data_IF_692658406517
#
_entry.id   IF_692658406517
#
_cell.length_a   1.000
_cell.length_b   1.000
_cell.length_c   1.000
_cell.angle_alpha   90.00
_cell.angle_beta   90.00
_cell.angle_gamma   90.00
#
_symmetry.space_group_name_H-M   'P 1'
#
loop_
_entity.id
_entity.type
_entity.pdbx_description
1 polymer ?
#
# COMPACT_ATOMS: atom_id res chain seq x y z
N UNK A 1 13.34 -1.64 -14.40
CA UNK A 1 12.56 -2.37 -13.04
C UNK A 1 11.15 -2.83 -13.93
N UNK A 2 11.34 -4.00 -14.27
CA UNK A 2 10.09 -4.59 -14.07
C UNK A 2 9.45 -5.31 -12.52
N UNK A 3 8.57 -4.41 -12.34
CA UNK A 3 7.69 -4.96 -10.96
C UNK A 3 6.54 -5.81 -11.67
N UNK A 4 6.96 -6.56 -11.53
CA UNK A 4 5.53 -8.21 -11.53
C UNK A 4 4.71 -7.79 -10.63
N UNK A 5 4.01 -7.34 -10.98
CA UNK A 5 2.48 -7.15 -10.69
C UNK A 5 1.45 -8.61 -10.45
N UNK A 6 1.00 -8.79 -9.34
CA UNK A 6 0.42 -10.22 -8.87
C UNK A 6 -0.66 -9.05 -7.90
N UNK A 7 -1.54 -8.32 -9.15
CA UNK A 7 -2.43 -7.55 -8.55
C UNK A 7 -3.63 -8.28 -8.49
N UNK A 8 -4.40 -9.00 -7.73
CA UNK A 8 -5.75 -9.96 -8.00
C UNK A 8 -6.69 -9.15 -7.01
N UNK A 9 -6.90 -8.15 -6.22
CA UNK A 9 -7.83 -7.64 -5.55
C UNK A 9 -8.28 -6.09 -5.46
N UNK A 10 -7.32 -4.96 -6.32
CA UNK A 10 -8.00 -3.73 -6.50
C UNK A 10 -7.24 -3.38 -8.28
N UNK A 11 -8.55 -3.38 -9.22
CA UNK A 11 -8.35 -3.04 -10.40
C UNK A 11 -8.19 -1.72 -10.69
N UNK A 12 -6.78 -1.25 -10.34
CA UNK A 12 -6.89 0.61 -10.38
C UNK A 12 -6.66 0.83 -11.79
N UNK A 13 -6.88 1.58 -11.71
CA UNK A 13 -7.06 2.19 -13.35
C UNK A 13 -6.06 3.50 -13.45
N UNK A 14 -5.94 4.43 -12.20
CA UNK A 14 -5.17 4.58 -12.08
C UNK A 14 -3.83 4.97 -10.70
N UNK A 15 -2.91 5.30 -10.98
CA UNK A 15 -2.16 4.96 -9.84
C UNK A 15 -0.86 6.15 -10.29
N UNK A 16 -0.72 6.79 -9.18
CA UNK A 16 0.18 8.01 -8.99
C UNK A 16 1.20 7.57 -7.73
N UNK A 17 2.55 7.95 -7.57
CA UNK A 17 3.63 7.70 -6.23
C UNK A 17 4.07 8.72 -6.47
N UNK A 18 4.16 9.59 -5.39
CA UNK A 18 5.04 10.94 -5.02
C UNK A 18 5.53 10.93 -3.61
N UNK A 19 6.72 11.52 -3.31
CA UNK A 19 7.42 11.94 -2.22
C UNK A 19 6.74 13.37 -1.66
N UNK A 20 5.90 13.54 -0.45
CA UNK A 20 5.60 14.43 0.26
C UNK A 20 6.88 15.27 0.78
N UNK A 21 7.69 15.96 0.68
CA UNK A 21 8.62 16.90 1.71
C UNK A 21 8.31 17.30 2.84
N UNK A 22 7.15 17.46 2.76
CA UNK A 22 6.62 18.37 3.91
C UNK A 22 6.28 17.71 5.62
N UNK A 23 6.36 16.18 5.19
CA UNK A 23 6.67 15.47 5.91
C UNK A 23 7.60 14.02 5.78
N UNK A 24 8.46 14.16 4.62
CA UNK A 24 9.27 13.29 4.41
C UNK A 24 8.47 11.65 4.11
N UNK A 25 7.54 11.97 3.74
CA UNK A 25 7.25 10.28 3.54
C UNK A 25 6.72 10.35 1.83
N UNK A 26 6.46 9.11 1.63
CA UNK A 26 5.93 8.19 0.02
C UNK A 26 4.76 8.00 0.75
N UNK A 27 4.28 8.60 -0.46
CA UNK A 27 2.65 8.17 -0.83
C UNK A 27 2.10 7.84 -2.34
N UNK A 28 0.98 6.76 -1.54
CA UNK A 28 0.56 6.16 -3.63
C UNK A 28 -0.82 6.43 -2.96
N UNK A 29 -1.68 6.84 -4.79
CA UNK A 29 -2.77 6.98 -4.66
C UNK A 29 -3.09 5.69 -5.86
N UNK A 30 -4.87 5.39 -5.12
CA UNK A 30 -5.09 4.35 -6.72
C UNK A 30 -6.52 4.39 -6.42
N UNK A 31 -7.02 4.55 -7.77
CA UNK A 31 -8.39 5.34 -7.89
C UNK A 31 -8.88 4.19 -9.10
N UNK A 32 -10.29 3.56 -8.40
CA UNK A 32 -10.76 2.35 -9.75
C UNK A 32 -11.63 2.93 -10.55
N UNK A 33 -12.45 2.14 -11.14
CA UNK A 33 -13.28 2.51 -12.09
C UNK A 33 -14.89 2.56 -11.17
N UNK A 34 -14.83 2.80 -10.14
CA UNK A 34 -16.18 2.85 -9.13
C UNK A 34 -15.88 4.41 -8.41
N UNK A 35 -14.50 5.01 -8.76
CA UNK A 35 -14.68 6.31 -7.69
C UNK A 35 -13.87 5.68 -6.09
N UNK A 36 -13.71 4.48 -6.46
CA UNK A 36 -13.05 4.25 -4.71
C UNK A 36 -11.68 4.71 -4.84
N UNK A 37 -11.00 5.41 -3.66
CA UNK A 37 -9.59 5.63 -3.71
C UNK A 37 -8.83 4.94 -2.51
N UNK A 38 -7.56 4.26 -3.29
CA UNK A 38 -6.74 4.01 -1.59
C UNK A 38 -5.59 4.95 -1.84
N UNK A 39 -5.55 5.17 -0.56
CA UNK A 39 -4.42 6.47 -0.30
C UNK A 39 -3.74 5.46 0.59
N UNK A 40 -2.14 5.64 0.59
CA UNK A 40 -1.09 4.72 1.63
C UNK A 40 0.28 5.83 1.51
N UNK A 41 0.54 6.05 2.78
CA UNK A 41 1.67 6.91 3.18
C UNK A 41 2.42 6.00 4.23
N UNK A 42 4.10 6.42 3.74
CA UNK A 42 4.55 5.77 4.74
C UNK A 42 6.25 6.20 4.22
N UNK A 43 7.29 5.65 5.16
CA UNK A 43 8.90 5.48 4.50
C UNK A 43 9.43 4.14 4.24
N UNK A 44 10.83 4.37 4.26
CA UNK A 44 11.47 3.18 3.91
C UNK A 44 12.16 2.91 5.66
N UNK A 45 11.85 1.70 6.25
CA UNK A 45 12.43 1.07 7.48
C UNK A 45 12.91 -0.03 7.57
N UNK A 46 14.12 -0.28 7.79
CA UNK A 46 14.64 -1.37 7.70
C UNK A 46 15.80 -1.46 6.48
N UNK A 47 15.15 -2.71 5.48
CA UNK A 47 15.12 -2.69 4.59
C UNK A 47 13.95 -2.91 3.39
N UNK A 48 13.05 -2.00 3.88
CA UNK A 48 11.39 -1.96 3.13
C UNK A 48 11.13 -0.95 3.22
N UNK A 49 10.55 -0.64 1.98
CA UNK A 49 9.61 0.85 1.77
C UNK A 49 7.99 -0.21 2.35
N UNK A 50 7.56 0.83 3.80
CA UNK A 50 6.22 0.23 4.24
C UNK A 50 5.37 1.78 4.24
N UNK A 51 4.24 1.43 3.35
CA UNK A 51 3.02 2.33 3.37
C UNK A 51 1.65 1.77 3.79
N UNK A 52 1.11 2.68 4.98
CA UNK A 52 -0.43 2.28 5.50
C UNK A 52 -1.22 2.91 4.78
N UNK A 53 -2.55 2.74 4.75
CA UNK A 53 -4.02 3.69 4.81
C UNK A 53 -4.14 3.74 6.26
N UNK A 54 -5.54 4.44 5.78
CA UNK A 54 -6.22 5.13 6.96
C UNK A 54 -7.08 3.79 7.51
N UNK A 55 -7.59 3.73 8.37
CA UNK A 55 -8.12 2.66 9.25
C UNK A 55 -9.36 2.97 8.47
N UNK A 56 -10.21 1.79 8.05
CA UNK A 56 -11.06 1.56 7.15
C UNK A 56 -12.32 0.87 8.08
N UNK A 57 -13.95 0.26 8.06
CA UNK A 57 -14.77 -0.36 8.50
C UNK A 57 -15.70 -1.01 7.53
N UNK A 58 -15.40 -2.30 7.70
CA UNK A 58 -15.68 -3.41 6.58
C UNK A 58 -17.41 -3.37 7.06
N UNK A 59 -18.15 -3.87 6.02
CA UNK A 59 -19.79 -4.31 6.32
C UNK A 59 -20.00 -4.88 7.66
N UNK A 60 -19.00 -5.53 8.00
CA UNK A 60 -18.94 -6.58 9.43
C UNK A 60 -18.96 -5.52 10.53
N UNK A 61 -18.85 -4.05 10.36
CA UNK A 61 -18.17 -3.21 11.11
C UNK A 61 -16.88 -3.52 11.99
N UNK A 62 -16.17 -4.46 11.08
CA UNK A 62 -14.42 -4.59 11.71
C UNK A 62 -13.63 -3.84 11.22
N UNK A 63 -12.87 -2.85 11.94
CA UNK A 63 -11.71 -2.05 11.36
C UNK A 63 -10.27 -2.71 10.85
N UNK A 64 -9.91 -2.23 9.85
CA UNK A 64 -8.69 -2.73 9.06
C UNK A 64 -8.17 -1.71 8.50
N UNK A 65 -6.91 -1.87 8.09
CA UNK A 65 -6.28 -0.80 7.77
C UNK A 65 -5.45 -1.61 5.65
N UNK A 66 -5.16 -1.03 4.62
CA UNK A 66 -3.93 -1.83 4.13
C UNK A 66 -2.61 -1.16 4.31
N UNK A 67 -2.12 -2.05 4.00
CA UNK A 67 -0.18 -1.96 3.58
C UNK A 67 0.46 -2.46 2.90
N UNK A 68 1.06 -1.83 1.74
CA UNK A 68 2.01 -2.26 1.03
C UNK A 68 3.45 -2.17 1.70
N UNK A 69 4.10 -3.09 0.90
CA UNK A 69 5.32 -3.18 1.72
C UNK A 69 6.33 -3.31 0.15
N UNK A 70 7.82 -2.63 -0.22
CA UNK A 70 8.10 -3.15 -1.06
C UNK A 70 9.66 -2.93 -0.69
N UNK A 71 10.13 -4.72 -1.29
CA UNK A 71 11.48 -5.09 -0.35
C UNK A 71 12.38 -5.27 -1.63
N UNK A 72 13.66 -5.02 -1.65
CA UNK A 72 14.38 -4.60 -2.70
C UNK A 72 14.98 -6.16 -2.69
N UNK A 73 15.15 -7.12 -3.76
CA UNK A 73 15.77 -8.02 -3.66
C UNK A 73 17.23 -8.10 -4.14
N UNK A 74 17.98 -9.29 -3.86
CA UNK A 74 19.65 -9.63 -3.96
C UNK A 74 20.00 -9.15 -5.83
N UNK A 75 18.45 -9.76 -6.55
CA UNK A 75 18.76 -10.10 -8.17
C UNK A 75 18.82 -8.27 -8.68
N UNK A 76 18.25 -7.25 -7.89
CA UNK A 76 17.84 -5.60 -8.25
C UNK A 76 16.27 -5.81 -8.41
N UNK A 77 15.54 -6.77 -8.55
CA UNK A 77 14.01 -7.25 -8.24
C UNK A 77 13.41 -6.25 -7.24
N UNK A 78 11.95 -6.03 -7.22
CA UNK A 78 11.63 -5.38 -6.59
C UNK A 78 10.61 -6.45 -5.84
N UNK A 79 10.46 -7.11 -4.72
CA UNK A 79 9.11 -7.76 -4.20
C UNK A 79 7.99 -6.49 -3.64
N UNK A 80 6.82 -6.70 -4.13
CA UNK A 80 6.06 -5.82 -3.76
C UNK A 80 4.76 -6.79 -2.74
N UNK A 81 4.38 -6.73 -1.65
CA UNK A 81 3.66 -7.34 -0.90
C UNK A 81 2.36 -7.00 -0.39
N UNK A 82 1.13 -7.02 -0.51
CA UNK A 82 -0.08 -5.49 0.23
C UNK A 82 -0.84 -7.20 0.81
N UNK A 83 -0.97 -6.65 2.27
CA UNK A 83 -1.67 -6.98 3.26
C UNK A 83 -2.97 -6.23 3.54
N UNK A 84 -3.95 -7.01 4.31
CA UNK A 84 -4.82 -6.35 5.25
C UNK A 84 -4.54 -6.46 6.57
N UNK A 85 -4.61 -5.57 8.01
CA UNK A 85 -4.31 -5.38 9.04
C UNK A 85 -5.42 -5.19 9.34
N UNK A 86 -5.99 -5.54 10.97
CA UNK A 86 -6.94 -4.99 11.69
C UNK A 86 -6.71 -4.39 12.61
N UNK A 87 -7.10 -3.01 13.28
CA UNK A 87 -7.09 -2.12 13.98
C UNK A 87 -5.49 -1.90 14.98
N UNK A 88 -5.46 -3.20 15.33
CA UNK A 88 -4.12 -3.57 16.35
C UNK A 88 -2.95 -4.42 15.70
N UNK A 89 -2.64 -4.03 14.39
CA UNK A 89 -1.90 -4.62 13.77
C UNK A 89 -1.50 -5.98 13.65
N UNK A 90 -3.02 -6.51 13.66
CA UNK A 90 -3.10 -8.22 13.44
C UNK A 90 -3.31 -8.54 11.97
N UNK A 91 -2.45 -8.95 11.67
CA UNK A 91 -2.73 -9.75 9.54
C UNK A 91 -3.77 -10.45 9.31
N UNK A 92 -4.56 -9.82 8.45
CA UNK A 92 -6.35 -10.30 8.59
C UNK A 92 -5.86 -11.53 7.12
#
# INVERSE_FOLDING_TARGET
MLITENIFVFAALIRYNYFNSSDSTWNQVWIDNQGGVLEIKGKFTGNKMILKGKILKNQQGKLYYNQISWTPNKDGSVTQLWELFDSVDKRL
#
